data_IF_290780307913
#
_entry.id   IF_290780307913
#
_cell.length_a   1.000
_cell.length_b   1.000
_cell.length_c   1.000
_cell.angle_alpha   90.00
_cell.angle_beta   90.00
_cell.angle_gamma   90.00
#
_symmetry.space_group_name_H-M   'P 1'
#
loop_
_entity.id
_entity.type
_entity.pdbx_description
1 polymer ?
#
# COMPACT_ATOMS: atom_id res chain seq x y z
N UNK A 1 18.47 -9.44 -22.84
CA UNK A 1 19.59 -10.16 -22.86
C UNK A 1 19.19 -11.28 -21.82
N UNK A 2 18.16 -12.54 -21.89
CA UNK A 2 18.21 -13.26 -21.24
C UNK A 2 18.64 -14.94 -21.93
N UNK A 3 19.99 -15.14 -21.78
CA UNK A 3 19.81 -17.09 -22.05
C UNK A 3 19.74 -17.33 -20.73
N UNK A 4 18.49 -18.50 -20.91
CA UNK A 4 18.82 -19.85 -19.84
C UNK A 4 18.50 -20.83 -20.73
N UNK A 5 19.53 -21.60 -20.65
CA UNK A 5 19.93 -22.82 -21.27
C UNK A 5 19.33 -24.31 -20.58
N UNK A 6 18.62 -25.11 -20.97
CA UNK A 6 18.59 -27.01 -20.37
C UNK A 6 18.80 -27.63 -21.19
N UNK A 7 19.58 -28.48 -21.56
CA UNK A 7 19.77 -29.91 -22.74
C UNK A 7 19.75 -31.29 -21.47
N UNK A 8 18.94 -31.44 -21.60
CA UNK A 8 19.14 -33.38 -21.41
C UNK A 8 18.12 -34.13 -21.86
N UNK A 9 18.44 -34.66 -22.82
CA UNK A 9 18.03 -36.33 -23.27
C UNK A 9 18.52 -36.54 -23.77
N UNK A 10 19.56 -37.41 -23.02
CA UNK A 10 20.58 -38.51 -23.74
C UNK A 10 20.00 -40.40 -23.98
N UNK A 11 20.16 -40.16 -25.39
CA UNK A 11 19.06 -41.32 -25.94
C UNK A 11 19.86 -42.68 -25.46
N UNK A 12 19.61 -43.81 -25.01
CA UNK A 12 20.72 -44.62 -24.89
C UNK A 12 19.61 -45.80 -25.81
N UNK A 13 19.28 -45.68 -26.85
CA UNK A 13 19.32 -47.37 -27.89
C UNK A 13 20.60 -48.63 -27.17
N UNK A 14 19.92 -49.19 -26.80
CA UNK A 14 21.34 -50.19 -26.11
C UNK A 14 19.97 -51.59 -27.14
N UNK A 15 20.63 -51.94 -28.65
CA UNK A 15 20.32 -53.17 -29.38
C UNK A 15 21.28 -54.12 -28.55
N UNK A 16 21.05 -55.57 -28.40
CA UNK A 16 22.16 -56.46 -28.45
C UNK A 16 21.08 -57.81 -28.68
N UNK A 17 21.55 -58.61 -29.71
CA UNK A 17 20.85 -59.51 -30.11
C UNK A 17 20.94 -61.12 -29.15
N UNK A 18 20.15 -61.87 -29.48
CA UNK A 18 20.32 -63.08 -29.60
C UNK A 18 21.19 -64.13 -29.61
N UNK A 19 20.64 -64.94 -28.88
CA UNK A 19 20.49 -66.76 -28.50
C UNK A 19 22.55 -66.73 -28.67
N UNK A 20 22.40 -67.77 -27.00
CA UNK A 20 23.14 -68.92 -27.26
C UNK A 20 22.80 -69.74 -26.64
N UNK A 21 22.23 -71.01 -27.67
CA UNK A 21 21.44 -72.26 -27.49
C UNK A 21 22.57 -73.16 -26.90
N UNK A 22 22.44 -73.87 -25.97
CA UNK A 22 22.33 -75.47 -25.86
C UNK A 22 22.63 -75.81 -24.47
N UNK A 23 21.44 -75.81 -24.14
CA UNK A 23 21.99 -76.67 -22.49
C UNK A 23 22.57 -78.38 -23.06
N UNK A 24 23.18 -78.94 -22.22
CA UNK A 24 23.36 -80.23 -22.01
C UNK A 24 23.53 -80.55 -20.71
N UNK A 25 22.15 -81.25 -20.37
CA UNK A 25 21.66 -81.68 -18.82
C UNK A 25 22.79 -82.01 -17.80
N UNK A 26 21.59 -82.13 -16.77
CA UNK A 26 21.84 -82.92 -15.78
C UNK A 26 20.91 -82.82 -14.71
N UNK A 27 19.76 -83.77 -14.46
CA UNK A 27 19.21 -83.76 -13.00
C UNK A 27 18.89 -82.76 -12.16
N UNK A 28 17.76 -82.15 -11.65
CA UNK A 28 17.33 -82.39 -10.75
C UNK A 28 15.65 -82.53 -10.59
N UNK A 29 14.99 -82.95 -9.99
CA UNK A 29 13.29 -82.71 -9.83
C UNK A 29 12.98 -82.10 -9.50
N UNK A 30 13.65 -81.35 -7.71
CA UNK A 30 13.52 -80.09 -7.39
C UNK A 30 13.38 -79.25 -7.81
N UNK A 31 13.71 -78.70 -9.17
CA UNK A 31 13.44 -77.09 -9.81
C UNK A 31 12.02 -76.69 -10.07
N UNK A 32 11.43 -77.75 -10.53
CA UNK A 32 10.28 -77.08 -10.90
C UNK A 32 9.18 -76.27 -10.31
N UNK A 33 9.32 -77.15 -8.33
CA UNK A 33 8.36 -76.84 -7.43
C UNK A 33 9.12 -75.21 -6.88
N UNK A 34 9.96 -74.97 -7.02
CA UNK A 34 10.65 -73.89 -6.89
C UNK A 34 10.30 -73.06 -7.62
N UNK A 35 10.75 -73.15 -9.01
CA UNK A 35 10.24 -72.06 -9.59
C UNK A 35 8.96 -71.43 -9.86
N UNK A 36 8.00 -71.93 -9.77
CA UNK A 36 6.44 -71.99 -9.66
C UNK A 36 6.46 -71.33 -7.70
N UNK A 37 6.65 -71.95 -7.37
CA UNK A 37 6.73 -70.74 -5.99
C UNK A 37 7.95 -69.37 -6.00
N UNK A 38 8.61 -68.85 -6.81
CA UNK A 38 9.01 -68.17 -6.71
C UNK A 38 8.67 -66.96 -7.57
N UNK A 39 7.76 -67.27 -8.81
CA UNK A 39 6.71 -66.57 -9.39
C UNK A 39 5.34 -66.49 -9.33
N UNK A 40 4.71 -67.54 -8.06
CA UNK A 40 3.80 -67.35 -7.31
C UNK A 40 4.04 -66.04 -6.55
N UNK A 41 4.83 -66.07 -5.87
CA UNK A 41 5.62 -64.85 -4.84
C UNK A 41 5.55 -63.78 -5.26
N UNK A 42 6.46 -63.92 -7.25
CA UNK A 42 6.35 -62.21 -7.60
C UNK A 42 5.11 -62.00 -7.80
N UNK A 43 4.23 -62.28 -8.65
CA UNK A 43 2.89 -62.38 -9.29
C UNK A 43 1.93 -61.66 -7.54
N UNK A 44 2.42 -62.10 -6.15
CA UNK A 44 1.92 -61.71 -5.22
C UNK A 44 2.15 -60.35 -4.89
N UNK A 45 4.02 -60.11 -4.76
CA UNK A 45 3.96 -58.87 -4.58
C UNK A 45 4.33 -57.62 -5.84
N UNK A 46 3.81 -57.68 -7.06
CA UNK A 46 3.12 -57.15 -8.06
C UNK A 46 1.40 -56.68 -8.24
N UNK A 47 0.68 -57.44 -7.49
CA UNK A 47 -0.31 -56.94 -7.12
C UNK A 47 -0.33 -56.42 -6.01
N UNK A 48 0.13 -56.72 -4.92
CA UNK A 48 0.63 -55.99 -3.60
C UNK A 48 0.84 -54.61 -3.65
N UNK A 49 2.31 -53.89 -4.68
CA UNK A 49 2.43 -53.05 -5.02
C UNK A 49 2.08 -52.33 -5.89
N UNK A 50 0.63 -52.79 -6.76
CA UNK A 50 -0.45 -52.03 -7.50
C UNK A 50 -1.40 -51.77 -6.72
N UNK A 51 -2.04 -52.44 -5.47
CA UNK A 51 -2.88 -52.02 -4.59
C UNK A 51 -2.20 -51.06 -3.96
N UNK A 52 -0.78 -50.78 -3.67
CA UNK A 52 -0.54 -49.68 -2.74
C UNK A 52 -0.69 -48.96 -3.47
N UNK A 53 0.20 -48.56 -4.64
CA UNK A 53 0.51 -47.59 -5.70
C UNK A 53 -0.91 -46.89 -5.91
N UNK A 54 -2.18 -47.94 -6.09
CA UNK A 54 -3.90 -47.25 -6.43
C UNK A 54 -3.92 -46.33 -5.08
N UNK A 55 -3.79 -47.01 -4.10
CA UNK A 55 -3.75 -46.45 -3.16
C UNK A 55 -3.36 -45.04 -2.86
N UNK A 56 -2.31 -44.93 -3.18
CA UNK A 56 -1.31 -43.67 -2.47
C UNK A 56 -1.73 -42.94 -3.92
N UNK A 57 -2.13 -43.04 -5.38
CA UNK A 57 -2.73 -42.43 -5.98
C UNK A 57 -3.99 -41.30 -5.55
N UNK A 58 -4.42 -42.31 -5.30
CA UNK A 58 -6.08 -42.59 -4.11
C UNK A 58 -5.64 -40.98 -3.59
N UNK A 59 -5.01 -40.97 -2.40
CA UNK A 59 -4.80 -40.22 -1.21
C UNK A 59 -4.37 -38.82 -2.12
N UNK A 60 -3.08 -39.05 -3.24
CA UNK A 60 -2.62 -37.78 -3.43
C UNK A 60 -3.74 -36.84 -4.09
N UNK A 61 -4.50 -37.60 -5.10
CA UNK A 61 -5.46 -36.95 -5.70
C UNK A 61 -6.90 -36.49 -4.76
N UNK A 62 -7.09 -37.21 -3.69
CA UNK A 62 -7.88 -36.69 -2.79
C UNK A 62 -7.53 -35.53 -1.75
N UNK A 63 -6.10 -35.07 -1.91
CA UNK A 63 -5.10 -33.64 -1.24
C UNK A 63 -5.32 -32.77 -2.76
N UNK A 64 -5.20 -33.46 -4.00
CA UNK A 64 -4.74 -31.95 -5.18
C UNK A 64 -5.97 -31.27 -5.66
N UNK A 65 -7.27 -32.00 -4.84
CA UNK A 65 -8.44 -31.44 -5.38
C UNK A 65 -8.91 -30.15 -4.71
N UNK A 66 -8.62 -30.12 -3.44
CA UNK A 66 -9.07 -29.42 -2.18
C UNK A 66 -8.31 -28.07 -2.70
N UNK A 67 -6.79 -28.23 -2.82
CA UNK A 67 -5.65 -27.69 -2.81
C UNK A 67 -5.82 -26.80 -4.07
N UNK A 68 -6.63 -27.21 -5.35
CA UNK A 68 -6.89 -26.26 -6.22
C UNK A 68 -7.83 -25.53 -6.43
N UNK A 69 -8.66 -25.65 -5.61
CA UNK A 69 -10.11 -25.40 -4.95
C UNK A 69 -9.29 -23.68 -4.24
N UNK A 70 -8.75 -24.32 -3.05
CA UNK A 70 -7.86 -23.29 -2.03
C UNK A 70 -7.54 -22.40 -3.00
N UNK A 71 -6.33 -22.69 -3.78
CA UNK A 71 -5.63 -21.89 -4.67
C UNK A 71 -7.36 -20.79 -5.82
N UNK A 72 -7.86 -21.62 -6.24
CA UNK A 72 -8.88 -21.06 -6.99
C UNK A 72 -9.32 -19.47 -5.75
N UNK A 73 -9.88 -20.22 -4.98
CA UNK A 73 -10.34 -18.91 -3.69
C UNK A 73 -9.32 -17.87 -3.48
N UNK A 74 -8.16 -18.30 -3.20
CA UNK A 74 -6.77 -17.66 -2.84
C UNK A 74 -6.48 -15.99 -4.28
N UNK A 75 -7.24 -16.88 -5.47
CA UNK A 75 -6.74 -15.89 -6.99
C UNK A 75 -7.98 -15.00 -6.90
N UNK A 76 -9.49 -15.98 -6.32
CA UNK A 76 -10.76 -14.40 -6.64
C UNK A 76 -10.38 -13.65 -5.76
N UNK A 77 -10.09 -14.16 -4.23
CA UNK A 77 -9.78 -12.88 -2.91
C UNK A 77 -8.57 -11.80 -3.55
N UNK A 78 -7.10 -12.47 -3.83
CA UNK A 78 -6.51 -11.35 -4.40
C UNK A 78 -6.83 -10.35 -5.50
N UNK A 79 -7.85 -10.89 -6.53
CA UNK A 79 -8.07 -10.04 -7.89
C UNK A 79 -9.22 -8.79 -6.85
N UNK A 80 -9.88 -8.96 -6.09
CA UNK A 80 -11.26 -8.79 -5.08
C UNK A 80 -10.55 -7.79 -4.68
N UNK A 81 -8.89 -8.17 -3.69
CA UNK A 81 -8.51 -7.28 -3.13
C UNK A 81 -7.54 -6.13 -3.25
N UNK A 82 -7.15 -6.79 -5.21
CA UNK A 82 -6.59 -5.55 -6.07
C UNK A 82 -7.15 -4.50 -6.51
N UNK A 83 -8.29 -4.91 -6.75
CA UNK A 83 -9.57 -3.71 -7.47
C UNK A 83 -9.84 -3.02 -5.87
N UNK A 84 -10.36 -2.81 -4.76
CA UNK A 84 -10.63 -2.49 -3.61
C UNK A 84 -9.41 -1.11 -3.26
N UNK A 85 -7.73 -2.33 -3.76
CA UNK A 85 -6.98 -1.13 -3.63
C UNK A 85 -6.74 -0.52 -4.67
N UNK A 86 -6.66 -0.56 -5.88
CA UNK A 86 -6.91 0.29 -6.95
C UNK A 86 -7.95 1.80 -7.12
N UNK A 87 -8.78 1.10 -6.53
CA UNK A 87 -10.02 2.12 -5.96
C UNK A 87 -9.99 3.03 -4.85
N UNK A 88 -8.84 2.66 -3.80
CA UNK A 88 -8.89 3.59 -3.07
C UNK A 88 -7.41 4.50 -3.05
N UNK A 89 -6.38 3.74 -4.54
CA UNK A 89 -5.22 4.40 -4.95
C UNK A 89 -6.31 5.83 -5.54
N UNK A 90 -6.79 5.48 -6.16
CA UNK A 90 -7.82 6.54 -7.43
C UNK A 90 -8.01 7.40 -6.40
N UNK A 91 -8.38 7.47 -4.98
CA UNK A 91 -9.36 8.52 -4.21
C UNK A 91 -8.10 9.23 -3.40
N UNK A 92 -7.04 8.77 -3.59
CA UNK A 92 -6.30 9.45 -2.43
C UNK A 92 -5.17 10.87 -3.31
N UNK A 93 -5.14 10.69 -4.88
CA UNK A 93 -4.51 11.70 -5.42
C UNK A 93 -5.35 12.98 -5.11
N UNK A 94 -7.03 12.85 -5.43
CA UNK A 94 -7.59 13.86 -5.66
C UNK A 94 -8.07 14.72 -4.23
N UNK A 95 -7.95 13.64 -3.31
CA UNK A 95 -7.99 13.53 -1.38
C UNK A 95 -7.00 14.69 -1.47
N UNK A 96 -5.85 14.51 -1.09
CA UNK A 96 -4.16 15.00 -2.08
C UNK A 96 -4.24 16.34 -2.39
N UNK A 97 -4.72 16.82 -3.24
CA UNK A 97 -4.80 17.76 -4.23
C UNK A 97 -6.33 18.77 -3.46
N UNK A 98 -6.73 18.35 -2.82
CA UNK A 98 -7.98 19.42 -1.83
C UNK A 98 -7.66 19.41 -0.71
N UNK A 99 -6.45 18.86 -0.41
CA UNK A 99 -6.07 19.06 0.68
C UNK A 99 -4.53 20.49 0.88
N UNK A 100 -4.37 19.96 -0.12
CA UNK A 100 -2.97 21.48 -0.88
C UNK A 100 -3.77 22.75 -0.27
N UNK A 101 -5.11 22.58 -1.62
CA UNK A 101 -5.52 24.01 -1.76
C UNK A 101 -6.21 24.38 -0.82
N UNK A 102 -6.59 23.24 0.11
CA UNK A 102 -7.79 24.25 1.34
C UNK A 102 -6.43 24.48 2.36
N UNK A 103 -5.52 24.12 2.70
CA UNK A 103 -4.21 24.81 2.94
C UNK A 103 -3.71 25.88 2.61
N UNK A 104 -3.23 26.01 1.26
CA UNK A 104 -2.79 27.32 0.17
C UNK A 104 -4.14 28.43 0.86
N UNK A 105 -5.39 28.06 0.47
CA UNK A 105 -6.40 29.29 0.85
C UNK A 105 -6.08 29.49 2.59
N UNK A 106 -6.47 29.03 3.25
CA UNK A 106 -6.11 29.27 4.62
C UNK A 106 -4.43 30.24 4.58
N UNK A 107 -3.72 29.51 4.09
CA UNK A 107 -2.49 30.75 4.53
C UNK A 107 -2.83 31.81 3.71
N UNK A 108 -3.46 31.98 2.93
CA UNK A 108 -3.83 33.49 2.35
C UNK A 108 -4.54 33.74 2.63
N UNK A 109 -5.74 33.38 3.38
CA UNK A 109 -6.85 34.26 4.71
C UNK A 109 -6.04 34.44 5.63
N UNK A 110 -5.10 33.60 6.24
CA UNK A 110 -4.17 33.92 7.45
C UNK A 110 -3.46 35.32 7.07
N UNK A 111 -2.46 35.27 5.82
CA UNK A 111 -1.90 36.44 5.63
C UNK A 111 -2.57 37.69 5.31
N UNK A 112 -3.88 37.78 4.61
CA UNK A 112 -4.61 38.51 4.79
C UNK A 112 -5.21 38.98 6.42
N UNK A 113 -5.33 38.76 6.85
CA UNK A 113 -5.99 38.75 7.93
C UNK A 113 -4.85 39.55 9.03
N UNK A 114 -3.49 39.03 8.70
CA UNK A 114 -2.24 39.87 9.20
C UNK A 114 -1.68 41.24 8.70
N UNK A 115 -2.37 41.52 7.24
CA UNK A 115 -2.34 42.56 6.46
C UNK A 115 -3.35 43.52 7.01
N UNK A 116 -4.35 43.08 7.33
CA UNK A 116 -5.69 44.00 7.75
C UNK A 116 -5.67 44.15 9.52
N UNK A 117 -5.14 43.28 10.17
CA UNK A 117 -5.12 43.51 11.29
C UNK A 117 -3.44 44.53 11.21
N UNK A 118 -2.49 44.42 10.75
CA UNK A 118 -1.32 45.65 10.82
C UNK A 118 -1.80 47.05 10.12
N UNK A 119 -2.60 46.98 9.02
CA UNK A 119 -3.64 48.33 8.79
C UNK A 119 -4.29 48.95 9.97
N UNK A 120 -4.74 48.04 10.36
CA UNK A 120 -5.95 48.83 11.57
C UNK A 120 -5.21 49.25 12.94
N UNK A 121 -3.94 48.73 13.14
CA UNK A 121 -3.37 48.77 14.48
C UNK A 121 -1.91 50.34 13.51
N UNK A 122 -1.75 50.05 12.61
CA UNK A 122 -0.84 51.11 12.26
C UNK A 122 -1.49 52.36 11.88
N UNK A 123 -2.72 52.68 11.35
CA UNK A 123 -3.60 53.75 11.23
C UNK A 123 -4.30 54.07 12.76
N UNK A 124 -4.63 53.66 13.57
CA UNK A 124 -4.56 53.72 14.56
C UNK A 124 -4.20 54.24 15.86
N UNK A 125 -4.23 55.35 16.68
CA UNK A 125 -3.68 55.73 18.02
C UNK A 125 -4.18 54.93 19.17
N UNK A 126 -3.48 54.59 19.85
CA UNK A 126 -3.99 53.80 21.06
C UNK A 126 -3.11 54.71 22.02
N UNK A 127 -4.30 55.09 22.86
CA UNK A 127 -3.91 56.07 24.26
C UNK A 127 -4.01 54.81 25.65
N UNK A 128 -3.16 54.81 25.61
CA UNK A 128 -2.55 53.71 26.84
C UNK A 128 -2.81 55.20 28.30
N UNK A 129 -3.75 54.46 29.03
CA UNK A 129 -3.09 55.05 30.90
C UNK A 129 -4.51 55.82 31.08
N UNK A 130 -5.38 56.14 30.30
CA UNK A 130 -5.99 57.03 30.80
C UNK A 130 -7.02 56.61 32.08
N UNK A 131 -7.11 57.76 32.77
CA UNK A 131 -7.87 57.41 33.79
C UNK A 131 -9.50 57.08 33.57
N UNK A 132 -9.75 55.84 34.23
CA UNK A 132 -11.39 55.50 34.22
C UNK A 132 -12.60 56.52 34.56
N UNK A 133 -13.56 56.52 33.69
CA UNK A 133 -14.49 57.85 33.58
C UNK A 133 -13.93 59.41 32.98
N UNK A 134 -12.98 58.63 31.48
CA UNK A 134 -12.69 60.09 30.69
C UNK A 134 -13.96 59.65 29.43
N UNK A 135 -14.71 59.32 29.40
CA UNK A 135 -15.56 58.79 28.24
C UNK A 135 -16.43 59.99 28.11
N UNK A 136 -16.78 60.56 26.72
CA UNK A 136 -17.34 61.10 25.80
C UNK A 136 -17.02 62.77 25.59
N UNK A 137 -17.66 63.66 25.78
CA UNK A 137 -17.20 64.82 25.35
C UNK A 137 -15.74 65.87 26.05
N UNK A 138 -15.34 65.16 27.32
CA UNK A 138 -14.20 65.40 27.72
C UNK A 138 -12.81 64.78 26.89
N UNK A 139 -13.05 64.03 26.14
CA UNK A 139 -11.79 63.19 25.87
C UNK A 139 -11.33 64.20 24.34
N UNK A 140 -12.04 64.78 23.80
CA UNK A 140 -12.00 65.70 22.50
C UNK A 140 -11.21 66.78 23.06
N UNK A 141 -11.18 67.76 24.40
CA UNK A 141 -11.12 69.11 24.74
C UNK A 141 -9.68 68.60 25.17
N UNK A 142 -9.70 67.24 26.16
CA UNK A 142 -8.26 66.78 26.80
C UNK A 142 -7.11 66.71 25.64
N UNK A 143 -7.29 65.69 24.25
CA UNK A 143 -6.83 65.90 23.19
C UNK A 143 -6.65 66.93 22.15
N UNK A 144 -7.63 68.12 22.21
CA UNK A 144 -7.30 69.22 21.51
C UNK A 144 -6.24 70.18 22.41
N UNK A 145 -6.63 70.33 23.83
CA UNK A 145 -5.11 70.43 24.80
C UNK A 145 -3.90 69.82 24.40
N UNK A 146 -3.95 68.95 24.46
CA UNK A 146 -2.51 68.14 24.27
C UNK A 146 -1.39 68.02 23.11
N UNK A 147 -2.58 67.72 21.76
CA UNK A 147 -1.94 68.44 21.03
C UNK A 147 -1.44 69.48 20.44
N UNK A 148 -2.04 70.72 21.11
CA UNK A 148 -1.81 72.19 20.81
C UNK A 148 -0.63 72.44 22.19
N UNK A 149 -0.41 71.79 23.01
CA UNK A 149 0.86 72.10 23.97
C UNK A 149 1.80 70.92 23.22
N UNK A 150 2.19 69.79 22.65
CA UNK A 150 2.87 69.08 22.44
C UNK A 150 3.82 70.03 20.89
N UNK A 151 2.98 70.21 20.03
CA UNK A 151 2.96 70.66 18.88
C UNK A 151 2.71 72.45 18.77
N UNK A 152 3.87 72.92 18.41
CA UNK A 152 3.46 74.40 18.12
C UNK A 152 2.46 74.93 17.32
N UNK A 153 1.40 75.88 17.24
CA UNK A 153 0.39 76.31 16.51
C UNK A 153 0.82 76.28 14.88
N UNK A 154 1.65 76.73 14.40
CA UNK A 154 2.51 76.79 13.21
C UNK A 154 2.66 75.62 12.26
N UNK A 155 2.79 74.35 13.06
CA UNK A 155 2.82 73.32 12.66
C UNK A 155 1.64 72.49 11.90
N UNK A 156 0.44 72.99 12.62
CA UNK A 156 -0.79 72.00 12.68
C UNK A 156 -1.41 72.22 11.25
N UNK A 157 -1.45 73.09 10.61
CA UNK A 157 -2.25 74.10 10.05
C UNK A 157 -1.84 73.20 8.82
N UNK A 158 -0.88 72.53 8.02
CA UNK A 158 -0.67 71.69 7.32
C UNK A 158 -0.97 70.31 6.77
N UNK A 159 -0.90 69.65 8.13
CA UNK A 159 -0.85 68.11 8.21
C UNK A 159 -2.10 67.30 8.49
N UNK A 160 -2.95 67.82 9.02
CA UNK A 160 -4.15 67.17 9.51
C UNK A 160 -5.38 67.66 9.43
N UNK A 161 -6.36 66.90 9.39
CA UNK A 161 -7.98 66.87 8.85
C UNK A 161 -8.52 66.30 10.31
N UNK A 162 -9.37 66.14 10.68
CA UNK A 162 -9.74 65.35 12.11
C UNK A 162 -10.98 65.11 11.08
N UNK A 163 -11.47 64.32 10.82
CA UNK A 163 -12.90 64.01 10.53
C UNK A 163 -13.34 63.35 11.39
N UNK A 164 -15.05 64.05 11.46
CA UNK A 164 -16.02 63.35 12.26
C UNK A 164 -17.06 62.35 11.46
N UNK A 165 -17.08 61.41 11.28
CA UNK A 165 -17.58 60.33 10.62
C UNK A 165 -18.65 60.17 12.09
N UNK A 166 -20.09 60.50 11.35
CA UNK A 166 -21.24 60.76 12.11
C UNK A 166 -21.71 58.94 11.63
#
# INVERSE_FOLDING_TARGET
>A
MSKNRVPSSTAHKSTMDKNTRLQAGVHDSGGAQKTDHDNAALLTAITQSRFMLDANINAVDSEVIPLHQDLWNAEEGISETDTRVSKVEDIIEPLQEKVTMLMTLSKELAAQIEDLEGCVHSSNLWFVGFPEGFEGDTMDKLLAKWITTLMPPDSLASCFVIQHTL
#
